data_IF_712252431365
#
_entry.id   IF_712252431365
#
_cell.length_a   1.000
_cell.length_b   1.000
_cell.length_c   1.000
_cell.angle_alpha   90.00
_cell.angle_beta   90.00
_cell.angle_gamma   90.00
#
_symmetry.space_group_name_H-M   'P 1'
#
loop_
_entity.id
_entity.type
_entity.pdbx_description
1 polymer ?
#
# COMPACT_ATOMS: atom_id res chain seq x y z
N UNK A 1 -7.26 4.58 -22.57
CA UNK A 1 -6.07 5.20 -21.89
C UNK A 1 -6.49 6.55 -20.96
N UNK A 2 -6.75 5.80 -19.88
CA UNK A 2 -7.47 6.58 -18.68
C UNK A 2 -6.53 7.60 -18.14
N UNK A 3 -6.75 9.20 -18.30
CA UNK A 3 -5.77 9.83 -17.76
C UNK A 3 -5.89 10.64 -16.43
N UNK A 4 -4.39 10.28 -15.45
CA UNK A 4 -4.85 10.52 -14.31
C UNK A 4 -5.42 12.08 -13.83
N UNK A 5 -5.83 12.16 -12.93
CA UNK A 5 -6.83 13.39 -12.22
C UNK A 5 -5.54 14.05 -11.24
N UNK A 6 -4.03 13.43 -11.56
CA UNK A 6 -3.17 13.78 -10.17
C UNK A 6 -2.35 14.99 -10.54
N UNK A 7 -1.56 15.43 -9.54
CA UNK A 7 -0.56 16.64 -9.89
C UNK A 7 0.84 16.08 -11.16
N UNK A 8 0.85 16.15 -11.92
CA UNK A 8 2.08 16.04 -12.79
C UNK A 8 3.07 16.68 -12.28
N UNK A 9 4.86 16.29 -12.24
CA UNK A 9 5.76 17.06 -11.68
C UNK A 9 6.64 16.43 -12.28
N UNK A 10 8.40 17.06 -12.11
CA UNK A 10 9.56 16.40 -12.33
C UNK A 10 10.03 16.44 -11.37
N UNK A 11 10.90 15.80 -10.98
CA UNK A 11 11.79 14.87 -10.12
C UNK A 11 12.97 14.13 -10.39
N UNK A 12 14.39 15.10 -10.12
CA UNK A 12 15.41 14.14 -10.72
C UNK A 12 15.27 13.22 -12.31
N UNK A 13 14.46 14.26 -13.00
CA UNK A 13 14.60 13.81 -14.53
C UNK A 13 13.56 13.02 -14.90
N UNK A 14 13.05 11.88 -13.67
CA UNK A 14 11.59 11.69 -13.76
C UNK A 14 10.11 12.35 -13.44
N UNK A 15 9.38 12.20 -14.72
CA UNK A 15 8.16 12.52 -14.98
C UNK A 15 6.59 11.46 -14.00
N UNK A 16 6.61 12.42 -12.88
CA UNK A 16 5.71 11.81 -11.69
C UNK A 16 4.28 12.11 -11.97
N UNK A 17 3.38 11.50 -11.29
CA UNK A 17 2.10 11.90 -11.26
C UNK A 17 1.60 11.63 -9.65
N UNK A 18 1.21 12.31 -8.85
CA UNK A 18 0.74 12.54 -7.35
C UNK A 18 -0.74 12.29 -7.11
N UNK A 19 -0.83 11.34 -6.68
CA UNK A 19 -2.24 10.92 -6.97
C UNK A 19 -3.18 11.01 -5.50
N UNK A 20 -4.50 12.27 -5.42
CA UNK A 20 -5.07 12.37 -4.66
C UNK A 20 -5.69 11.14 -3.50
N UNK A 21 -5.25 10.21 -3.81
CA UNK A 21 -5.07 8.86 -3.28
C UNK A 21 -3.70 8.51 -2.07
N UNK A 22 -2.95 9.71 -1.58
CA UNK A 22 -1.52 9.65 -1.74
C UNK A 22 -0.36 8.72 -1.93
N UNK A 23 -0.57 8.19 -3.34
CA UNK A 23 0.13 7.38 -4.22
C UNK A 23 0.96 8.26 -4.93
N UNK A 24 2.10 7.78 -5.47
CA UNK A 24 2.82 8.64 -6.63
C UNK A 24 3.15 7.58 -7.42
N UNK A 25 2.64 7.71 -8.88
CA UNK A 25 2.55 7.03 -10.17
C UNK A 25 3.74 7.57 -11.22
N UNK A 26 4.53 6.78 -11.35
CA UNK A 26 5.41 6.75 -12.44
C UNK A 26 5.24 6.29 -13.69
N UNK A 27 4.94 6.46 -14.50
CA UNK A 27 4.22 6.14 -15.92
C UNK A 27 5.29 5.21 -17.19
N UNK A 28 6.64 5.73 -17.10
CA UNK A 28 7.36 5.48 -17.63
C UNK A 28 8.29 4.49 -16.86
N UNK A 29 7.97 3.85 -15.89
CA UNK A 29 8.12 2.45 -15.60
C UNK A 29 7.27 1.64 -14.71
N UNK A 30 6.05 2.18 -14.85
CA UNK A 30 4.69 1.59 -14.89
C UNK A 30 4.68 0.94 -13.54
N UNK A 31 5.07 1.91 -12.85
CA UNK A 31 5.31 1.78 -11.08
C UNK A 31 4.32 2.63 -10.23
N UNK A 32 3.51 2.33 -9.81
CA UNK A 32 3.40 2.93 -8.27
C UNK A 32 3.48 2.80 -7.01
N UNK A 33 3.96 4.08 -6.11
CA UNK A 33 4.25 3.81 -4.63
C UNK A 33 3.43 4.12 -4.18
N UNK A 34 3.84 3.79 -2.61
CA UNK A 34 2.95 4.10 -1.70
C UNK A 34 3.30 3.98 -0.35
N UNK A 35 2.98 5.08 0.79
CA UNK A 35 3.51 5.19 1.78
C UNK A 35 2.54 5.30 3.08
N UNK A 36 2.97 4.52 4.28
CA UNK A 36 2.35 5.10 5.42
C UNK A 36 0.81 4.38 5.37
N UNK A 37 0.59 3.27 4.77
CA UNK A 37 -0.72 2.55 4.64
C UNK A 37 -1.55 2.26 5.92
N UNK A 38 -0.11 2.07 7.23
CA UNK A 38 -0.87 1.88 8.58
C UNK A 38 -1.91 0.88 8.75
N UNK A 39 -2.17 0.01 8.23
CA UNK A 39 -3.41 -1.32 7.89
C UNK A 39 -3.01 -2.03 9.10
N UNK A 40 -4.30 -2.28 9.58
CA UNK A 40 -4.83 -3.23 11.10
C UNK A 40 -4.23 -1.65 12.22
N UNK A 41 -4.63 -0.17 12.48
CA UNK A 41 -4.27 0.72 13.01
C UNK A 41 -5.52 0.58 14.13
N UNK A 42 -6.78 -0.01 14.05
CA UNK A 42 -8.20 0.42 14.22
C UNK A 42 -8.01 -0.98 15.58
N UNK A 43 -7.64 -2.06 14.89
CA UNK A 43 -7.33 -3.07 15.66
C UNK A 43 -6.77 -3.26 16.60
N UNK A 44 -5.32 -2.67 16.41
CA UNK A 44 -4.00 -1.98 17.46
C UNK A 44 -4.73 -1.30 18.74
N UNK A 45 -5.54 -0.13 18.34
CA UNK A 45 -5.65 0.72 19.20
C UNK A 45 -7.36 0.08 19.90
N UNK A 46 -7.74 -0.94 19.46
CA UNK A 46 -8.79 -1.66 19.94
C UNK A 46 -8.22 -2.58 21.42
N UNK A 47 -7.08 -3.37 21.07
CA UNK A 47 -6.49 -3.74 21.80
C UNK A 47 -5.74 -2.66 22.82
N UNK A 48 -5.56 -1.60 22.69
CA UNK A 48 -5.24 -0.70 23.91
C UNK A 48 -6.33 0.43 24.25
N UNK A 49 -7.34 -0.46 24.22
CA UNK A 49 -9.06 -0.05 24.37
C UNK A 49 -9.85 1.62 23.84
N UNK A 50 -9.19 1.86 22.82
CA UNK A 50 -9.64 2.81 22.06
C UNK A 50 -10.39 2.39 20.95
N UNK A 51 -11.60 2.89 21.20
CA UNK A 51 -12.51 2.44 19.86
C UNK A 51 -12.16 3.63 18.84
N UNK A 52 -11.40 2.99 17.56
CA UNK A 52 -11.62 3.49 16.45
C UNK A 52 -12.79 2.80 15.58
N UNK A 53 -13.04 3.58 14.02
CA UNK A 53 -13.99 3.20 13.00
C UNK A 53 -13.18 1.59 12.63
N UNK A 54 -14.10 0.07 12.96
CA UNK A 54 -13.28 -0.65 12.62
C UNK A 54 -13.10 -1.56 11.48
N UNK A 55 -13.26 -0.53 9.69
CA UNK A 55 -13.28 -0.56 8.79
C UNK A 55 -12.09 0.44 7.98
N UNK A 56 -11.25 0.50 9.02
CA UNK A 56 -10.27 1.24 8.23
C UNK A 56 -9.08 1.06 7.63
N UNK A 57 -8.32 -0.54 7.22
CA UNK A 57 -8.10 -1.68 6.93
C UNK A 57 -9.06 -1.84 5.61
N UNK A 58 -10.24 -1.57 5.75
CA UNK A 58 -11.06 -2.04 4.52
C UNK A 58 -11.16 -1.09 3.41
N UNK A 59 -11.21 0.02 4.30
CA UNK A 59 -11.50 1.55 3.35
C UNK A 59 -10.18 1.86 2.53
N UNK A 60 -8.95 1.86 3.25
CA UNK A 60 -7.77 2.34 2.75
C UNK A 60 -7.85 1.29 1.59
N UNK A 61 -7.77 -0.27 1.82
CA UNK A 61 -7.44 -1.09 0.56
C UNK A 61 -8.36 -0.83 -0.47
N UNK A 62 -9.70 -0.66 -0.43
CA UNK A 62 -10.84 -0.29 -1.22
C UNK A 62 -10.37 1.19 -1.95
N UNK A 63 -10.01 1.83 -1.12
CA UNK A 63 -9.17 3.33 -2.00
C UNK A 63 -8.35 3.10 -3.33
N UNK A 64 -7.15 2.37 -2.36
CA UNK A 64 -5.83 2.20 -3.15
C UNK A 64 -5.82 1.09 -4.58
N UNK A 65 -6.88 -0.06 -4.17
CA UNK A 65 -7.73 -0.65 -5.06
C UNK A 65 -8.25 -0.04 -6.52
N UNK A 66 -9.14 0.99 -6.43
CA UNK A 66 -9.62 1.90 -7.07
C UNK A 66 -8.45 2.75 -7.78
N UNK A 67 -7.29 3.02 -7.38
CA UNK A 67 -6.10 3.46 -8.05
C UNK A 67 -5.14 2.67 -8.89
N UNK A 68 -5.27 1.55 -8.13
CA UNK A 68 -4.39 0.45 -8.83
C UNK A 68 -5.42 -0.26 -10.49
N UNK A 69 -6.74 -0.22 -9.91
CA UNK A 69 -7.35 -0.55 -11.40
C UNK A 69 -7.23 0.49 -12.44
N UNK A 70 -7.69 1.59 -11.45
CA UNK A 70 -7.20 2.93 -13.16
C UNK A 70 -5.90 2.92 -13.65
N UNK A 71 -4.94 3.35 -12.80
CA UNK A 71 -3.64 3.45 -13.51
C UNK A 71 -2.69 2.19 -14.32
N UNK A 72 -3.55 0.62 -13.84
CA UNK A 72 -2.82 -0.50 -13.95
C UNK A 72 -1.08 -0.74 -14.10
N UNK A 73 -0.48 -0.76 -12.98
CA UNK A 73 0.82 -0.46 -12.51
C UNK A 73 1.36 -1.75 -12.88
N UNK A 74 2.32 -2.27 -13.41
CA UNK A 74 3.22 -3.53 -13.09
C UNK A 74 4.04 -3.70 -12.42
N UNK A 75 4.48 -2.68 -11.05
CA UNK A 75 4.94 -2.90 -10.26
C UNK A 75 4.55 -1.82 -8.89
N UNK A 76 4.28 -2.28 -7.93
CA UNK A 76 4.14 -1.64 -6.86
C UNK A 76 4.89 -2.07 -5.34
N UNK A 77 5.55 -0.60 -5.17
CA UNK A 77 5.79 -0.58 -3.75
C UNK A 77 5.74 0.30 -3.28
N UNK A 78 5.27 -0.28 -1.87
CA UNK A 78 5.17 0.04 -0.13
C UNK A 78 5.88 0.37 0.09
N UNK A 79 6.44 1.71 0.35
CA UNK A 79 7.73 2.52 1.31
C UNK A 79 7.63 2.70 2.50
N UNK A 80 7.83 1.87 3.38
CA UNK A 80 7.27 1.70 4.82
C UNK A 80 6.22 1.65 5.57
N UNK A 81 5.81 1.57 6.67
CA UNK A 81 4.75 1.48 7.33
C UNK A 81 3.55 1.32 6.86
N UNK A 82 3.76 0.08 6.40
CA UNK A 82 2.53 -0.64 5.88
C UNK A 82 1.39 -1.23 6.86
N UNK A 83 1.58 -1.80 7.88
CA UNK A 83 0.99 -2.13 8.68
C UNK A 83 1.44 -0.89 9.72
N UNK A 84 0.24 -1.03 10.98
CA UNK A 84 0.39 0.19 11.97
C UNK A 84 1.02 -1.10 13.22
N UNK A 85 1.61 -1.99 13.38
CA UNK A 85 2.29 -2.93 14.09
C UNK A 85 2.83 -4.28 13.12
N UNK A 86 3.70 -4.74 14.01
CA UNK A 86 4.43 -6.48 13.19
C UNK A 86 3.24 -7.30 13.72
N UNK A 87 2.05 -7.21 14.47
CA UNK A 87 1.30 -7.90 14.44
C UNK A 87 0.34 -7.78 13.31
N UNK A 88 -0.10 -6.64 12.46
CA UNK A 88 -1.24 -6.03 12.06
C UNK A 88 -1.55 -7.20 10.47
N UNK A 89 -0.49 -7.73 10.14
CA UNK A 89 -0.40 -8.62 9.23
C UNK A 89 -1.17 -9.61 9.56
N UNK A 90 -1.01 -10.11 10.83
CA UNK A 90 -2.37 -11.67 11.32
C UNK A 90 -3.06 -11.44 11.65
N UNK A 91 -4.05 -10.36 11.86
CA UNK A 91 -4.67 -9.23 12.46
C UNK A 91 -5.91 -9.00 10.87
N UNK A 92 -5.23 -8.96 10.04
CA UNK A 92 -6.07 -8.91 8.82
C UNK A 92 -7.12 -9.98 8.55
N UNK A 93 -8.21 -9.35 8.32
CA UNK A 93 -9.56 -10.51 8.13
C UNK A 93 -9.50 -10.73 6.48
N UNK A 94 -10.62 -12.26 6.35
CA UNK A 94 -10.24 -12.80 5.61
C UNK A 94 -10.51 -11.45 3.86
N UNK A 95 -11.28 -10.53 4.03
CA UNK A 95 -11.77 -10.23 2.84
C UNK A 95 -10.70 -8.90 2.81
N UNK A 96 -10.27 -8.55 3.81
CA UNK A 96 -8.97 -7.59 3.77
C UNK A 96 -7.71 -8.07 3.18
N UNK A 97 -7.59 -9.82 3.18
CA UNK A 97 -6.58 -10.52 2.99
C UNK A 97 -6.46 -10.69 1.41
N UNK A 98 -7.66 -11.15 1.32
CA UNK A 98 -8.17 -11.49 -0.07
C UNK A 98 -8.15 -10.40 -1.01
N UNK A 99 -8.69 -9.30 -1.11
CA UNK A 99 -8.30 -8.27 -1.62
C UNK A 99 -7.14 -7.46 -2.01
N UNK A 100 -5.94 -7.63 -0.84
CA UNK A 100 -4.61 -7.86 -0.89
C UNK A 100 -3.96 -8.46 -1.86
N UNK A 101 -3.95 -9.77 -1.59
CA UNK A 101 -3.81 -10.47 -2.61
C UNK A 101 -3.97 -10.69 -3.86
N UNK A 102 -5.11 -10.24 -4.24
CA UNK A 102 -6.10 -9.97 -5.81
C UNK A 102 -4.66 -9.38 -6.24
N UNK A 103 -4.61 -7.31 -5.55
CA UNK A 103 -3.51 -6.61 -5.98
C UNK A 103 -2.45 -7.51 -6.17
N UNK A 104 -1.60 -7.90 -5.22
CA UNK A 104 -0.44 -8.50 -5.86
C UNK A 104 -0.50 -9.81 -6.82
N UNK A 105 -1.95 -10.70 -6.78
CA UNK A 105 -1.20 -11.34 -7.65
C UNK A 105 -1.49 -10.92 -9.40
N UNK A 106 -1.67 -9.35 -9.73
CA UNK A 106 -1.30 -8.75 -11.07
C UNK A 106 -0.52 -8.21 -11.16
N UNK A 107 0.86 -7.94 -10.05
CA UNK A 107 1.65 -7.11 -10.17
C UNK A 107 2.74 -7.34 -9.41
N UNK A 108 4.13 -7.31 -9.89
CA UNK A 108 5.12 -7.38 -9.01
C UNK A 108 5.24 -6.07 -7.59
N UNK A 109 5.02 -7.22 -6.69
CA UNK A 109 4.74 -6.56 -5.18
C UNK A 109 6.26 -6.25 -4.53
N UNK A 110 6.73 -5.41 -4.31
CA UNK A 110 7.67 -4.95 -2.65
C UNK A 110 7.10 -4.45 -1.82
N UNK A 111 7.20 -4.52 -1.19
CA UNK A 111 7.30 -4.19 0.61
C UNK A 111 8.83 -3.61 0.83
N UNK A 112 8.84 -2.65 0.75
CA UNK A 112 10.04 -1.97 1.90
C UNK A 112 9.46 -2.20 3.17
N UNK A 113 10.33 -2.20 4.44
CA UNK A 113 10.73 -2.86 5.48
C UNK A 113 10.35 -0.95 6.34
N UNK A 114 9.34 -0.64 7.45
CA UNK A 114 9.40 0.54 8.16
C UNK A 114 9.73 0.28 9.43
N UNK A 115 9.70 1.22 10.54
CA UNK A 115 9.51 1.24 11.71
C UNK A 115 8.50 0.93 12.23
N UNK A 116 7.35 0.95 11.91
CA UNK A 116 6.27 0.42 12.35
C UNK A 116 5.79 -1.44 11.95
N UNK A 117 6.65 -1.71 11.37
CA UNK A 117 6.65 -2.87 9.90
C UNK A 117 8.05 -3.30 10.45
N UNK A 118 8.95 -3.64 10.95
CA UNK A 118 10.69 -3.79 10.56
C UNK A 118 10.51 -5.78 10.47
N UNK A 119 9.44 -6.19 9.95
CA UNK A 119 9.40 -7.47 9.21
C UNK A 119 8.31 -7.61 8.42
N UNK A 120 9.01 -9.01 7.34
CA UNK A 120 8.10 -8.98 6.08
C UNK A 120 6.40 -9.79 6.75
N UNK A 121 5.63 -9.02 6.03
CA UNK A 121 4.54 -9.22 6.36
C UNK A 121 3.89 -10.58 6.34
N UNK A 122 3.39 -11.64 7.63
CA UNK A 122 3.09 -12.85 7.50
C UNK A 122 1.80 -13.12 6.74
N UNK A 123 2.01 -14.13 6.12
CA UNK A 123 0.56 -14.79 5.09
C UNK A 123 0.42 -13.79 3.84
N UNK A 124 1.38 -12.53 3.62
CA UNK A 124 1.45 -11.89 2.38
C UNK A 124 2.55 -12.73 1.36
N UNK A 125 2.21 -12.04 0.26
CA UNK A 125 3.13 -12.38 -1.18
C UNK A 125 4.28 -11.25 -1.27
N UNK A 126 5.13 -11.43 -2.17
CA UNK A 126 6.00 -10.27 -2.52
C UNK A 126 7.00 -10.15 -2.29
N UNK A 127 8.17 -9.37 -2.99
CA UNK A 127 9.82 -9.39 -2.75
C UNK A 127 9.76 -7.99 -0.98
N UNK A 128 10.21 -8.71 -0.32
CA UNK A 128 10.11 -7.57 1.27
C UNK A 128 12.22 -6.82 1.08
N UNK A 129 12.47 -6.30 1.44
CA UNK A 129 13.35 -5.65 2.04
C UNK A 129 13.41 -4.47 2.76
N UNK A 130 14.69 -3.95 2.66
CA UNK A 130 15.00 -3.05 4.41
C UNK A 130 15.00 -1.41 3.43
N UNK A 131 15.79 -1.50 1.81
CA UNK A 131 16.03 -0.64 1.15
C UNK A 131 15.42 -1.23 -0.20
N UNK A 132 14.74 0.33 -1.08
CA UNK A 132 14.66 -0.55 -2.42
C UNK A 132 15.89 0.66 -3.22
N UNK A 133 16.66 -0.06 -3.81
CA UNK A 133 17.57 0.93 -4.80
C UNK A 133 17.17 0.21 -6.39
#
# INVERSE_FOLDING_TARGET
MTESAGHRFRLNGADLVAEPDGCLWWPARGLLAVADLHLEKGSAAAAGGQLLPPYDSRETIARFARTVARLGPQRIVCLGDSFHDIGGASRLGDDERGALQALMAGCHWVWVLGNHDPAPPRGLAGEVTDEWV
#
